data_IF_370987282869
#
_entry.id   IF_370987282869
#
_cell.length_a   1.000
_cell.length_b   1.000
_cell.length_c   1.000
_cell.angle_alpha   90.00
_cell.angle_beta   90.00
_cell.angle_gamma   90.00
#
_symmetry.space_group_name_H-M   'P 1'
#
loop_
_entity.id
_entity.type
_entity.pdbx_description
1 polymer ?
#
# COMPACT_ATOMS: atom_id res chain seq x y z
N UNK A 1 -11.80 8.60 -95.35
CA UNK A 1 -11.31 9.65 -93.97
C UNK A 1 -12.03 8.54 -92.61
N UNK A 2 -10.77 7.77 -92.63
CA UNK A 2 -11.05 7.01 -91.40
C UNK A 2 -10.48 7.70 -89.63
N UNK A 3 -11.85 7.74 -88.80
CA UNK A 3 -11.75 8.40 -87.49
C UNK A 3 -12.47 7.06 -86.37
N UNK A 4 -11.57 6.93 -85.24
CA UNK A 4 -11.75 5.44 -84.45
C UNK A 4 -12.27 5.75 -83.52
N UNK A 5 -12.60 4.70 -82.70
CA UNK A 5 -13.54 4.19 -81.72
C UNK A 5 -12.85 3.97 -80.33
N UNK A 6 -13.52 4.58 -79.44
CA UNK A 6 -13.06 4.84 -78.09
C UNK A 6 -13.29 4.08 -77.36
N UNK A 7 -12.87 2.65 -76.70
CA UNK A 7 -13.56 1.91 -76.12
C UNK A 7 -13.41 2.99 -74.36
N UNK A 8 -14.64 2.77 -73.55
CA UNK A 8 -14.03 3.94 -71.90
C UNK A 8 -13.81 2.04 -70.89
N UNK A 9 -12.74 1.97 -70.87
CA UNK A 9 -12.33 0.83 -69.64
C UNK A 9 -13.12 1.63 -68.51
N UNK A 10 -13.50 0.53 -67.45
CA UNK A 10 -13.67 0.87 -65.84
C UNK A 10 -13.06 0.94 -65.32
N UNK A 11 -13.48 1.61 -63.92
CA UNK A 11 -12.68 1.55 -62.95
C UNK A 11 -13.76 1.80 -61.40
N UNK A 12 -13.30 0.68 -61.13
CA UNK A 12 -14.28 0.19 -59.81
C UNK A 12 -13.33 0.59 -58.61
N UNK A 13 -13.44 1.38 -57.74
CA UNK A 13 -12.93 2.00 -56.48
C UNK A 13 -13.15 1.42 -55.51
N UNK A 14 -12.40 0.10 -54.80
CA UNK A 14 -12.88 -0.82 -53.76
C UNK A 14 -12.44 0.53 -52.26
N UNK A 15 -13.34 0.58 -51.46
CA UNK A 15 -13.21 1.47 -50.28
C UNK A 15 -12.59 0.84 -49.11
N UNK A 16 -11.15 0.23 -49.13
CA UNK A 16 -10.94 -0.31 -47.88
C UNK A 16 -10.85 0.50 -46.55
N UNK A 17 -12.06 0.76 -45.63
CA UNK A 17 -12.02 1.02 -43.99
C UNK A 17 -11.07 0.33 -43.24
N UNK A 18 -10.21 1.52 -43.14
CA UNK A 18 -9.06 1.30 -42.24
C UNK A 18 -9.89 0.98 -40.70
N UNK A 19 -10.39 0.31 -40.37
CA UNK A 19 -10.29 0.79 -38.59
C UNK A 19 -9.13 0.66 -37.80
N UNK A 20 -9.38 1.61 -37.45
CA UNK A 20 -7.70 2.18 -36.30
C UNK A 20 -8.56 2.09 -34.77
N UNK A 21 -8.23 0.61 -34.74
CA UNK A 21 -8.31 0.21 -33.20
C UNK A 21 -7.76 1.47 -32.49
N UNK A 22 -8.06 1.89 -31.60
CA UNK A 22 -7.49 2.70 -30.41
C UNK A 22 -6.68 0.93 -29.34
N UNK A 23 -5.55 0.37 -29.54
CA UNK A 23 -4.92 -0.32 -28.62
C UNK A 23 -4.25 1.12 -27.44
N UNK A 24 -5.12 0.90 -26.44
CA UNK A 24 -4.73 1.76 -25.39
C UNK A 24 -3.04 1.27 -24.58
N UNK A 25 -2.31 1.43 -25.60
CA UNK A 25 -0.77 1.34 -24.87
C UNK A 25 -1.02 1.42 -23.16
N UNK A 26 -0.74 0.54 -22.22
CA UNK A 26 -0.44 0.60 -21.10
C UNK A 26 0.81 1.28 -20.99
N UNK A 27 0.65 2.30 -20.63
CA UNK A 27 1.92 3.01 -20.34
C UNK A 27 2.52 2.35 -19.22
N UNK A 28 3.74 1.45 -18.73
CA UNK A 28 4.30 0.96 -17.62
C UNK A 28 4.77 2.20 -16.65
N UNK A 29 3.68 2.41 -15.94
CA UNK A 29 4.05 3.87 -14.45
C UNK A 29 5.50 3.47 -14.20
N UNK A 30 6.40 3.54 -14.90
CA UNK A 30 7.46 4.19 -13.85
C UNK A 30 7.27 5.29 -13.13
N UNK A 31 7.29 5.19 -11.79
CA UNK A 31 7.25 6.75 -10.99
C UNK A 31 9.00 6.78 -11.09
N UNK A 32 8.80 8.41 -11.50
CA UNK A 32 10.34 8.93 -11.67
C UNK A 32 11.11 8.99 -10.48
N UNK A 33 10.35 8.85 -9.10
CA UNK A 33 11.18 8.43 -7.84
C UNK A 33 9.94 7.56 -7.34
N UNK A 34 10.76 6.99 -5.90
CA UNK A 34 9.79 5.83 -5.03
C UNK A 34 8.85 6.64 -4.64
N UNK A 35 7.47 6.31 -4.37
CA UNK A 35 6.42 6.49 -3.37
C UNK A 35 6.95 6.30 -2.00
N UNK A 36 7.28 6.89 -1.15
CA UNK A 36 7.65 6.39 0.38
C UNK A 36 6.58 6.70 1.18
N UNK A 37 5.78 6.24 1.83
CA UNK A 37 5.03 6.75 2.99
C UNK A 37 5.32 5.80 4.28
N UNK A 38 5.65 7.25 5.05
CA UNK A 38 6.29 6.66 6.80
C UNK A 38 5.21 7.48 7.26
N UNK A 39 6.65 8.20 8.42
CA UNK A 39 5.97 8.70 9.27
C UNK A 39 6.03 10.53 9.21
N UNK A 40 6.58 10.76 8.27
CA UNK A 40 6.06 12.34 7.29
C UNK A 40 4.96 12.20 7.16
N UNK A 41 4.24 11.17 6.36
CA UNK A 41 3.25 11.52 5.85
C UNK A 41 2.03 11.12 6.74
N UNK A 42 1.95 10.64 7.72
CA UNK A 42 0.90 11.57 8.44
C UNK A 42 -0.04 11.99 9.18
N UNK A 43 0.15 13.85 8.15
CA UNK A 43 -0.49 15.13 8.28
C UNK A 43 -1.89 14.35 7.26
N UNK A 44 -2.47 14.20 7.92
CA UNK A 44 -4.33 14.34 6.94
C UNK A 44 -4.51 15.51 6.29
N UNK A 45 -4.32 16.83 7.05
CA UNK A 45 -4.63 17.87 6.52
C UNK A 45 -3.77 18.66 5.12
N UNK A 46 -2.99 17.83 5.25
CA UNK A 46 -2.04 18.20 3.77
C UNK A 46 -2.43 17.69 2.46
N UNK A 47 -3.33 16.75 2.61
CA UNK A 47 -3.92 15.97 1.63
C UNK A 47 -4.95 17.07 0.61
N UNK A 48 -4.68 17.83 -0.47
CA UNK A 48 -5.94 18.43 -1.00
C UNK A 48 -7.13 17.11 -1.17
N UNK A 49 -8.27 17.80 -1.01
CA UNK A 49 -9.14 16.68 -0.89
C UNK A 49 -9.38 16.28 -2.30
N UNK A 50 -9.41 17.28 -3.21
CA UNK A 50 -9.32 16.56 -5.19
C UNK A 50 -8.52 15.10 -5.27
N UNK A 51 -7.56 14.93 -4.13
CA UNK A 51 -6.68 13.62 -4.41
C UNK A 51 -7.42 12.88 -4.27
N UNK A 52 -8.14 12.93 -2.95
CA UNK A 52 -8.79 12.30 -2.26
C UNK A 52 -10.14 11.34 -3.00
N UNK A 53 -10.70 12.63 -3.60
CA UNK A 53 -11.54 12.53 -4.58
C UNK A 53 -11.21 11.52 -5.40
N UNK A 54 -10.15 11.47 -6.05
CA UNK A 54 -9.47 11.16 -7.27
C UNK A 54 -9.27 9.75 -6.97
N UNK A 55 -9.03 9.31 -5.39
CA UNK A 55 -8.16 8.50 -4.76
C UNK A 55 -9.61 7.20 -4.97
N UNK A 56 -10.71 7.61 -4.45
CA UNK A 56 -12.14 7.20 -4.39
C UNK A 56 -12.51 6.84 -6.23
N UNK A 57 -12.26 7.59 -6.68
CA UNK A 57 -12.99 7.38 -7.98
C UNK A 57 -12.17 6.78 -9.00
N UNK A 58 -10.87 6.31 -8.29
CA UNK A 58 -10.25 5.25 -9.87
C UNK A 58 -8.83 4.08 -8.76
N UNK A 59 -9.57 4.60 -7.43
CA UNK A 59 -8.15 3.08 -7.03
C UNK A 59 -9.39 2.05 -6.41
N UNK A 60 -8.72 0.66 -7.15
CA UNK A 60 -9.57 -0.45 -6.63
C UNK A 60 -8.39 -1.36 -6.51
N UNK A 61 -8.25 -1.26 -4.64
CA UNK A 61 -7.89 -1.93 -3.59
C UNK A 61 -7.46 -3.32 -3.54
N UNK A 62 -6.64 -4.11 -3.53
CA UNK A 62 -7.05 -5.44 -2.78
C UNK A 62 -5.74 -5.45 -1.77
N UNK A 63 -6.19 -5.61 -0.56
CA UNK A 63 -5.47 -6.13 0.59
C UNK A 63 -5.14 -7.15 1.36
N UNK A 64 -4.41 -7.72 1.28
CA UNK A 64 -3.98 -9.05 1.80
C UNK A 64 -3.57 -8.86 3.43
N UNK A 65 -4.16 -9.69 4.51
CA UNK A 65 -3.18 -9.21 5.51
C UNK A 65 -3.83 -10.62 6.96
N UNK A 66 -2.87 -10.48 8.11
CA UNK A 66 -3.61 -10.82 9.22
C UNK A 66 -3.72 -9.50 10.29
N UNK A 67 -3.03 -10.16 11.62
CA UNK A 67 -3.36 -9.06 12.69
C UNK A 67 -2.43 -7.82 12.89
N UNK A 68 -1.55 -7.90 12.46
CA UNK A 68 -0.70 -6.50 12.42
C UNK A 68 -1.43 -5.62 11.54
N UNK A 69 -1.62 -6.09 9.98
CA UNK A 69 -1.92 -5.42 8.95
C UNK A 69 -3.08 -4.54 9.13
N UNK A 70 -4.07 -5.39 10.34
CA UNK A 70 -5.22 -5.06 10.41
C UNK A 70 -5.29 -3.47 11.19
N UNK A 71 -4.44 -2.81 11.60
CA UNK A 71 -4.20 -1.77 12.18
C UNK A 71 -4.59 -0.64 10.90
N UNK A 72 -4.30 -0.99 9.81
CA UNK A 72 -4.64 0.05 9.16
C UNK A 72 -6.03 0.13 8.93
N UNK A 73 -6.72 -0.68 8.53
CA UNK A 73 -8.26 -1.09 8.22
C UNK A 73 -9.11 -0.61 9.73
N UNK A 74 -8.74 -1.03 10.42
CA UNK A 74 -9.31 -0.79 12.01
C UNK A 74 -9.20 1.02 12.23
N UNK A 75 -7.99 1.63 11.82
CA UNK A 75 -7.47 2.80 12.27
C UNK A 75 -8.60 3.89 11.34
N UNK A 76 -8.50 3.26 9.77
CA UNK A 76 -9.29 4.08 8.73
C UNK A 76 -10.73 3.95 9.03
N UNK A 77 -11.20 3.55 9.72
CA UNK A 77 -12.76 2.85 9.99
C UNK A 77 -13.33 3.43 11.33
N UNK A 78 -11.88 4.06 12.02
CA UNK A 78 -12.02 4.98 13.27
C UNK A 78 -11.82 6.08 12.79
N UNK A 79 -11.12 6.43 11.36
CA UNK A 79 -11.00 7.82 11.37
C UNK A 79 -12.70 8.37 10.40
N UNK A 80 -13.16 7.46 9.60
CA UNK A 80 -14.35 7.57 8.92
C UNK A 80 -15.01 8.20 10.23
N UNK A 81 -15.28 7.25 10.82
CA UNK A 81 -16.43 7.69 12.29
C UNK A 81 -16.03 9.32 13.00
N UNK A 82 -14.51 9.20 12.98
CA UNK A 82 -14.19 10.86 13.67
C UNK A 82 -14.48 11.88 13.14
N UNK A 83 -13.36 11.73 11.83
CA UNK A 83 -13.90 12.77 10.72
C UNK A 83 -15.26 13.26 9.86
N UNK A 84 -15.94 11.99 9.95
CA UNK A 84 -16.57 11.83 8.99
C UNK A 84 -16.73 10.55 7.97
N UNK A 85 -18.38 10.20 7.15
CA UNK A 85 -18.00 9.45 5.97
C UNK A 85 -17.13 9.68 4.94
N UNK A 86 -16.73 11.18 4.89
CA UNK A 86 -15.84 11.65 3.55
C UNK A 86 -14.69 10.59 3.45
N UNK A 87 -13.92 10.09 4.73
CA UNK A 87 -12.59 9.14 5.00
C UNK A 87 -13.85 7.60 5.04
N UNK A 88 -14.81 7.53 4.31
CA UNK A 88 -15.49 5.96 4.63
C UNK A 88 -14.67 5.00 3.31
N UNK A 89 -14.30 4.10 3.75
CA UNK A 89 -14.69 3.14 2.40
C UNK A 89 -14.84 1.67 2.56
N UNK A 90 -14.93 0.79 1.62
CA UNK A 90 -15.42 -0.39 1.56
C UNK A 90 -15.25 -1.07 0.82
N UNK A 91 -15.55 -2.55 0.45
CA UNK A 91 -15.65 -3.20 -0.74
C UNK A 91 -16.85 -2.56 -1.38
N UNK A 92 -15.94 -2.63 -2.80
CA UNK A 92 -16.49 -2.00 -4.14
C UNK A 92 -16.78 -0.18 -3.82
N UNK A 93 -16.73 0.56 -2.79
CA UNK A 93 -16.39 1.80 -3.10
C UNK A 93 -17.94 2.39 -2.98
N UNK A 94 -18.67 2.00 -2.75
CA UNK A 94 -20.07 2.04 -2.31
C UNK A 94 -20.24 3.29 -1.71
N UNK A 95 -21.15 4.12 -1.92
CA UNK A 95 -21.89 5.27 -1.52
C UNK A 95 -20.61 6.18 -1.38
N UNK A 96 -19.58 6.52 -2.64
CA UNK A 96 -18.98 7.58 -2.64
C UNK A 96 -17.76 7.22 -1.91
N UNK A 97 -17.25 5.62 -1.32
CA UNK A 97 -16.09 5.66 -0.35
C UNK A 97 -15.31 5.40 -0.94
N UNK A 98 -13.57 4.76 -0.55
CA UNK A 98 -13.05 4.17 -1.46
C UNK A 98 -13.11 2.87 -1.82
N UNK A 99 -13.04 2.36 -2.71
CA UNK A 99 -12.58 0.88 -2.59
C UNK A 99 -11.47 0.29 -2.46
N UNK A 100 -11.61 -0.19 -1.04
CA UNK A 100 -10.58 -0.75 0.06
C UNK A 100 -11.24 -2.32 0.19
N UNK A 101 -11.09 -4.10 -0.72
CA UNK A 101 -11.34 -4.87 -0.47
C UNK A 101 -10.26 -5.27 0.60
N UNK A 102 -10.91 -5.55 1.93
CA UNK A 102 -9.85 -5.83 2.90
C UNK A 102 -10.40 -7.30 3.57
N UNK A 103 -9.11 -7.98 3.18
CA UNK A 103 -9.03 -9.41 3.25
C UNK A 103 -8.02 -9.70 4.29
N UNK A 104 -8.62 -10.13 5.43
CA UNK A 104 -7.92 -10.39 6.48
C UNK A 104 -7.87 -12.07 6.70
N UNK A 105 -6.69 -13.01 6.81
CA UNK A 105 -7.21 -13.99 6.89
C UNK A 105 -7.30 -14.99 5.30
N UNK A 106 -7.46 -14.48 4.52
CA UNK A 106 -8.45 -15.39 3.22
C UNK A 106 -8.16 -14.49 2.06
N UNK A 107 -7.04 -14.38 1.04
CA UNK A 107 -7.15 -13.29 0.30
C UNK A 107 -7.60 -13.68 -0.67
N UNK A 108 -8.91 -12.97 -1.20
CA UNK A 108 -9.93 -13.08 -2.10
C UNK A 108 -10.25 -14.44 -1.80
N UNK A 109 -10.75 -14.66 -0.62
CA UNK A 109 -11.85 -16.01 -0.67
C UNK A 109 -11.17 -17.29 -0.88
N UNK A 110 -9.60 -17.36 -1.60
CA UNK A 110 -9.36 -18.33 -2.42
C UNK A 110 -8.79 -19.18 -1.32
N UNK A 111 -8.58 -19.41 -0.27
CA UNK A 111 -8.07 -20.24 0.69
C UNK A 111 -6.75 -21.15 0.22
N UNK A 112 -5.53 -19.80 0.04
CA UNK A 112 -4.52 -20.03 -0.58
C UNK A 112 -3.21 -19.37 0.17
N UNK A 113 -3.77 -18.12 0.97
CA UNK A 113 -2.76 -17.68 1.89
C UNK A 113 -3.49 -16.28 2.43
N UNK A 114 -2.60 -15.97 3.35
CA UNK A 114 -3.98 -15.07 4.95
C UNK A 114 -2.49 -13.86 4.87
N UNK A 115 -1.51 -13.87 4.37
CA UNK A 115 -0.76 -12.55 4.43
C UNK A 115 0.53 -13.08 3.95
N UNK A 116 1.72 -12.35 4.16
CA UNK A 116 3.04 -12.16 3.54
C UNK A 116 4.02 -13.54 3.82
N UNK A 117 3.46 -14.29 4.82
CA UNK A 117 4.28 -15.23 5.33
C UNK A 117 3.40 -16.88 5.40
N UNK A 118 2.01 -16.35 5.80
CA UNK A 118 0.99 -17.52 5.98
C UNK A 118 0.50 -17.82 4.24
N UNK A 119 -0.09 -19.13 4.37
CA UNK A 119 0.99 -20.36 4.93
C UNK A 119 2.11 -20.69 4.60
N UNK A 120 2.73 -19.75 3.89
CA UNK A 120 3.96 -20.12 3.16
C UNK A 120 4.43 -18.31 2.63
N UNK A 121 5.57 -17.98 2.71
CA UNK A 121 6.47 -17.03 1.85
C UNK A 121 6.28 -17.00 0.85
N UNK A 122 5.75 -17.61 -0.10
CA UNK A 122 5.16 -17.96 -1.54
C UNK A 122 3.75 -17.81 -2.03
N UNK A 123 3.03 -18.51 -1.46
CA UNK A 123 1.51 -18.80 -1.38
C UNK A 123 0.49 -17.40 -1.93
N UNK A 124 1.00 -16.13 -1.50
CA UNK A 124 0.71 -15.11 -1.83
C UNK A 124 0.44 -14.71 -3.08
N UNK A 125 2.25 -14.99 -3.35
CA UNK A 125 2.35 -14.43 -5.31
C UNK A 125 1.07 -15.46 -6.17
N UNK A 126 1.12 -16.49 -5.74
CA UNK A 126 0.08 -17.15 -6.46
C UNK A 126 -1.66 -16.55 -6.40
N UNK A 127 -1.55 -16.62 -5.02
CA UNK A 127 -2.93 -15.96 -4.66
C UNK A 127 -3.08 -14.50 -5.34
N UNK A 128 -2.40 -13.67 -5.58
CA UNK A 128 -2.20 -12.64 -6.04
C UNK A 128 -2.63 -12.65 -7.57
N UNK A 129 -1.70 -13.68 -7.72
CA UNK A 129 -1.97 -13.51 -9.73
C UNK A 129 -3.43 -14.26 -10.05
N UNK A 130 -3.92 -15.09 -9.13
CA UNK A 130 -5.32 -16.12 -9.45
C UNK A 130 -6.62 -14.68 -8.96
N UNK A 131 -6.31 -13.89 -7.78
CA UNK A 131 -7.11 -12.88 -7.63
C UNK A 131 -7.41 -11.89 -8.89
N UNK A 132 -6.21 -11.38 -9.34
CA UNK A 132 -6.23 -10.25 -10.48
C UNK A 132 -6.51 -10.71 -11.85
N UNK A 133 -6.25 -12.11 -12.06
CA UNK A 133 -7.33 -13.00 -12.93
C UNK A 133 -8.90 -12.73 -13.08
N UNK A 134 -8.90 -12.94 -12.04
CA UNK A 134 -10.40 -12.80 -11.73
C UNK A 134 -11.26 -11.57 -11.65
N UNK A 135 -10.31 -10.56 -11.91
CA UNK A 135 -10.89 -9.19 -10.82
C UNK A 135 -9.60 -8.21 -11.65
N UNK A 136 -9.63 -7.89 -12.78
CA UNK A 136 -8.94 -7.32 -13.93
C UNK A 136 -9.88 -5.53 -13.49
N UNK A 137 -10.79 -5.06 -12.83
CA UNK A 137 -10.63 -3.76 -12.24
C UNK A 137 -9.72 -3.58 -11.41
N UNK A 138 -9.06 -4.41 -10.17
CA UNK A 138 -7.98 -4.21 -9.30
C UNK A 138 -6.73 -3.65 -9.59
N UNK A 139 -6.87 -2.39 -9.59
CA UNK A 139 -5.11 -1.75 -9.74
C UNK A 139 -3.59 -1.26 -8.79
N UNK A 140 -4.54 -1.97 -7.53
CA UNK A 140 -3.81 -1.75 -6.36
C UNK A 140 -3.70 -2.79 -5.63
N UNK A 141 -2.15 -3.55 -5.46
CA UNK A 141 -2.50 -4.56 -4.79
C UNK A 141 -1.45 -4.14 -3.53
N UNK A 142 -1.89 -4.50 -2.07
CA UNK A 142 -1.04 -4.45 -0.57
C UNK A 142 -0.98 -5.74 -0.33
N UNK A 143 -0.04 -5.97 0.49
CA UNK A 143 -0.02 -7.51 1.53
C UNK A 143 0.89 -6.48 2.75
N UNK A 144 0.57 -6.97 3.77
CA UNK A 144 1.06 -6.94 4.79
C UNK A 144 1.70 -8.96 5.36
N UNK A 145 2.92 -7.95 6.33
CA UNK A 145 3.50 -9.09 7.16
C UNK A 145 2.77 -9.37 8.44
N UNK A 146 2.95 -10.10 9.34
CA UNK A 146 2.52 -10.04 10.96
C UNK A 146 4.43 -10.59 10.99
N UNK A 147 4.28 -11.52 11.82
CA UNK A 147 5.17 -11.69 12.77
C UNK A 147 6.87 -12.31 12.01
N UNK A 148 6.63 -12.74 10.40
CA UNK A 148 7.07 -13.18 9.41
C UNK A 148 8.54 -12.70 8.61
N UNK A 149 8.04 -10.75 8.73
CA UNK A 149 9.19 -10.32 8.44
C UNK A 149 10.64 -10.95 9.08
N UNK A 150 10.46 -11.52 10.52
CA UNK A 150 11.72 -11.98 11.50
C UNK A 150 12.32 -13.37 10.54
N UNK A 151 13.05 -12.93 9.12
CA UNK A 151 13.44 -13.90 8.76
C UNK A 151 14.68 -13.68 8.37
N UNK A 152 15.40 -14.56 7.60
CA UNK A 152 16.85 -14.25 6.47
C UNK A 152 16.95 -13.58 5.90
N UNK A 153 17.50 -13.18 5.31
CA UNK A 153 18.17 -11.97 4.05
C UNK A 153 17.65 -12.35 2.86
N UNK A 154 17.80 -13.35 2.90
CA UNK A 154 17.44 -14.93 1.45
C UNK A 154 15.67 -14.65 1.29
N UNK A 155 15.04 -14.80 1.88
CA UNK A 155 13.60 -14.93 2.37
C UNK A 155 13.22 -13.66 2.16
N UNK A 156 13.82 -12.28 2.68
CA UNK A 156 13.33 -11.07 2.33
C UNK A 156 13.38 -11.13 0.67
N UNK A 157 14.85 -11.39 0.24
CA UNK A 157 14.73 -11.49 -1.26
C UNK A 157 14.08 -11.93 -1.63
N UNK A 158 13.49 -13.14 -1.57
CA UNK A 158 12.64 -13.86 -2.09
C UNK A 158 11.15 -12.93 -2.14
N UNK A 159 11.09 -12.63 -1.15
CA UNK A 159 9.53 -11.10 -0.99
C UNK A 159 9.95 -10.44 -1.72
N UNK A 160 11.06 -9.46 -2.15
CA UNK A 160 11.25 -8.64 -3.37
C UNK A 160 11.18 -8.98 -4.81
N UNK A 161 11.90 -10.42 -5.11
CA UNK A 161 11.86 -11.06 -6.53
C UNK A 161 9.99 -11.13 -6.87
N UNK A 162 9.66 -11.79 -5.90
CA UNK A 162 7.94 -12.04 -6.04
C UNK A 162 7.23 -10.71 -6.38
N UNK A 163 7.38 -9.87 -5.65
CA UNK A 163 6.68 -8.86 -5.75
C UNK A 163 7.57 -8.05 -7.56
N UNK A 164 8.62 -7.83 -7.22
CA UNK A 164 8.88 -7.44 -8.97
C UNK A 164 8.63 -8.54 -10.42
N UNK A 165 8.68 -10.35 -9.59
CA UNK A 165 7.48 -10.86 -10.85
C UNK A 165 6.43 -10.16 -11.38
N UNK A 166 5.66 -9.66 -10.21
CA UNK A 166 4.15 -9.57 -10.35
C UNK A 166 3.71 -7.74 -11.15
N UNK A 167 4.94 -7.41 -10.47
CA UNK A 167 4.68 -6.09 -11.67
C UNK A 167 5.75 -6.16 -13.07
N UNK A 168 5.97 -7.20 -13.18
CA UNK A 168 6.59 -7.22 -14.93
C UNK A 168 5.16 -7.93 -15.54
N UNK A 169 4.77 -9.14 -14.81
CA UNK A 169 3.11 -9.66 -15.15
C UNK A 169 1.97 -9.00 -15.30
N UNK A 170 1.66 -8.14 -14.74
CA UNK A 170 0.60 -7.00 -14.39
C UNK A 170 1.01 -5.31 -13.94
N UNK A 171 0.96 -4.72 -15.51
CA UNK A 171 2.20 -4.05 -15.92
C UNK A 171 1.31 -2.44 -15.42
N UNK A 172 -0.05 -2.88 -15.60
CA UNK A 172 -1.24 -1.76 -15.06
C UNK A 172 -1.92 -2.08 -13.50
N UNK A 173 -1.25 -2.62 -12.31
CA UNK A 173 -1.44 -2.51 -11.46
C UNK A 173 0.12 -2.33 -10.21
N UNK A 174 -0.33 -1.14 -9.00
CA UNK A 174 0.38 -0.96 -8.49
C UNK A 174 0.63 -1.75 -7.47
N UNK A 175 1.93 -2.50 -7.02
CA UNK A 175 2.31 -3.33 -5.91
C UNK A 175 3.09 -2.27 -4.99
N UNK A 176 2.45 -2.39 -3.55
CA UNK A 176 2.79 -2.05 -2.60
C UNK A 176 3.73 -2.73 -1.71
N UNK A 177 5.11 -1.87 -1.51
CA UNK A 177 5.74 -2.55 -0.76
C UNK A 177 5.65 -2.36 0.89
N UNK A 178 5.82 -3.26 1.81
CA UNK A 178 5.32 -2.80 3.16
C UNK A 178 6.76 -3.37 3.52
N UNK A 179 7.48 -2.50 4.43
CA UNK A 179 8.38 -3.02 5.81
C UNK A 179 7.33 -4.07 7.13
N UNK A 180 7.61 -4.35 8.25
CA UNK A 180 7.19 -5.31 9.01
C UNK A 180 6.96 -4.00 9.80
N UNK A 181 6.54 -4.97 11.11
CA UNK A 181 6.11 -3.83 12.65
C UNK A 181 8.01 -4.13 13.31
N UNK A 182 7.72 -3.65 14.12
CA UNK A 182 8.69 -3.16 15.42
C UNK A 182 8.83 -3.96 16.11
N UNK A 183 9.76 -4.74 16.57
CA UNK A 183 10.23 -6.00 17.21
C UNK A 183 11.01 -5.71 18.85
N UNK A 184 10.86 -4.71 18.94
CA UNK A 184 11.91 -3.87 19.92
C UNK A 184 13.20 -4.56 20.17
N UNK A 185 13.86 -4.73 18.79
CA UNK A 185 15.28 -5.14 18.87
C UNK A 185 15.90 -4.19 18.62
N UNK A 186 17.30 -3.99 18.84
CA UNK A 186 18.23 -2.47 18.79
C UNK A 186 18.32 -2.30 17.19
N UNK A 187 18.68 -1.04 17.06
CA UNK A 187 18.81 -1.43 15.57
C UNK A 187 20.05 -2.22 14.77
N UNK A 188 20.76 -2.79 16.03
CA UNK A 188 21.69 -3.74 15.13
C UNK A 188 20.73 -5.06 14.70
N UNK A 189 19.42 -5.50 15.24
CA UNK A 189 18.70 -6.45 15.35
C UNK A 189 18.41 -7.55 14.15
N UNK A 190 17.49 -8.30 13.78
CA UNK A 190 17.16 -8.72 12.50
C UNK A 190 16.01 -8.26 12.08
N UNK A 191 14.98 -8.17 12.73
CA UNK A 191 13.95 -6.99 12.06
C UNK A 191 14.45 -5.83 11.58
N UNK A 192 14.72 -4.69 12.30
CA UNK A 192 15.29 -3.68 11.52
C UNK A 192 16.53 -4.02 10.60
N UNK A 193 17.28 -4.44 10.50
CA UNK A 193 18.35 -4.84 9.42
C UNK A 193 17.19 -5.44 7.96
N UNK A 194 15.88 -6.42 8.31
CA UNK A 194 14.94 -7.05 7.02
C UNK A 194 14.45 -5.93 7.14
N UNK A 195 14.03 -5.21 7.83
CA UNK A 195 12.94 -3.62 7.21
C UNK A 195 14.01 -2.44 6.79
N UNK A 196 14.82 -2.76 6.90
CA UNK A 196 16.12 -2.00 5.97
C UNK A 196 16.28 -2.39 4.59
N UNK A 197 16.78 -3.93 4.46
CA UNK A 197 16.82 -4.07 2.98
C UNK A 197 15.38 -4.03 2.32
N UNK A 198 14.65 -3.61 2.42
CA UNK A 198 13.03 -3.32 2.24
C UNK A 198 12.87 -1.95 2.03
N UNK A 199 13.85 -1.49 2.66
CA UNK A 199 13.68 0.45 2.47
C UNK A 199 14.70 0.44 1.42
N UNK A 200 15.84 -0.19 1.65
CA UNK A 200 17.08 -0.32 0.52
C UNK A 200 16.12 -0.38 -1.13
N UNK A 201 15.94 -1.72 -1.02
CA UNK A 201 15.49 -1.68 -2.98
C UNK A 201 14.50 -0.78 -3.00
N UNK A 202 13.49 -0.20 -2.26
CA UNK A 202 12.25 0.70 -2.31
C UNK A 202 12.97 1.58 -3.12
N UNK A 203 14.32 2.11 -2.19
CA UNK A 203 14.68 3.31 -2.85
C UNK A 203 15.79 3.03 -4.20
N UNK A 204 16.13 1.96 -4.15
CA UNK A 204 17.33 2.00 -5.32
C UNK A 204 16.11 1.70 -6.61
N UNK A 205 15.07 1.12 -6.59
CA UNK A 205 14.23 0.92 -7.58
C UNK A 205 12.82 1.79 -7.71
N UNK A 206 13.10 3.04 -7.45
CA UNK A 206 11.83 3.51 -7.28
C UNK A 206 10.17 2.94 -7.17
N UNK A 207 10.06 1.84 -6.66
CA UNK A 207 9.37 1.32 -5.86
C UNK A 207 7.94 2.31 -5.10
N UNK A 208 6.96 1.34 -4.92
CA UNK A 208 5.93 2.02 -4.05
C UNK A 208 5.92 1.57 -2.16
N UNK A 209 6.10 2.34 -1.37
CA UNK A 209 6.95 1.79 -0.30
C UNK A 209 5.68 2.39 0.90
N UNK A 210 5.28 1.25 1.73
CA UNK A 210 4.12 1.77 2.66
C UNK A 210 4.92 1.46 3.93
N UNK A 211 6.17 2.38 4.58
CA UNK A 211 7.15 2.29 5.84
C UNK A 211 6.21 1.98 7.22
N UNK A 212 5.39 0.26 7.38
CA UNK A 212 5.05 0.53 8.65
C UNK A 212 5.86 0.32 9.95
N UNK A 213 7.03 -0.33 9.61
CA UNK A 213 7.77 -0.11 11.20
C UNK A 213 8.64 1.10 11.11
N UNK A 214 8.65 2.34 10.56
CA UNK A 214 8.95 3.58 10.20
C UNK A 214 7.85 4.42 10.72
N UNK A 215 7.14 4.56 10.63
CA UNK A 215 4.97 5.27 11.03
C UNK A 215 5.33 4.64 12.73
N UNK A 216 5.73 3.64 13.03
CA UNK A 216 5.39 2.91 14.77
C UNK A 216 6.90 3.31 15.21
N UNK A 217 7.94 3.68 14.32
CA UNK A 217 9.17 4.29 15.62
C UNK A 217 9.35 5.72 15.72
N UNK A 218 7.90 6.40 15.34
CA UNK A 218 7.88 7.82 15.90
C UNK A 218 6.62 7.86 16.55
N UNK A 219 6.67 9.21 17.16
CA UNK A 219 5.41 9.87 17.84
C UNK A 219 4.85 10.45 16.95
N UNK A 220 3.24 11.43 16.89
CA UNK A 220 3.48 12.35 15.67
C UNK A 220 3.80 13.94 16.19
N UNK A 221 4.72 14.06 17.13
CA UNK A 221 5.94 15.13 16.85
C UNK A 221 6.85 15.02 16.62
N UNK A 222 7.18 13.91 15.92
CA UNK A 222 8.85 13.10 15.24
C UNK A 222 9.84 13.20 16.32
N UNK A 223 9.65 12.56 17.44
CA UNK A 223 10.33 12.36 18.41
C UNK A 223 10.36 10.74 18.00
N UNK A 224 12.00 10.38 18.13
CA UNK A 224 11.95 8.98 17.42
C UNK A 224 12.10 7.81 19.00
N UNK A 225 12.08 7.20 18.55
CA UNK A 225 12.33 5.90 19.54
C UNK A 225 12.85 4.24 18.81
N UNK A 226 13.01 3.98 17.47
CA UNK A 226 13.56 2.94 17.23
C UNK A 226 15.31 2.44 17.59
N UNK A 227 15.63 3.03 17.83
CA UNK A 227 17.26 3.10 18.67
C UNK A 227 16.32 2.86 20.41
N UNK A 228 15.12 2.89 20.81
CA UNK A 228 14.80 2.67 22.33
C UNK A 228 14.52 1.42 23.02
N UNK A 229 14.64 0.42 21.76
CA UNK A 229 14.28 -1.00 22.07
C UNK A 229 12.31 -1.03 21.60
N UNK A 230 12.07 -0.04 20.92
CA UNK A 230 10.79 -0.13 20.99
C UNK A 230 10.07 -1.45 19.83
N UNK A 231 8.70 -2.15 20.58
CA UNK A 231 7.96 -2.84 19.97
C UNK A 231 6.58 -2.12 19.70
N UNK A 232 6.32 -3.31 18.84
CA UNK A 232 5.03 -3.38 18.18
C UNK A 232 3.77 -2.57 19.17
N UNK A 233 3.77 -2.50 20.70
CA UNK A 233 3.24 -2.50 21.56
C UNK A 233 3.45 -1.03 21.93
N UNK A 234 4.28 -0.42 20.89
CA UNK A 234 4.49 0.74 21.16
C UNK A 234 5.10 1.06 22.75
N UNK A 235 5.84 0.29 23.69
CA UNK A 235 6.99 0.52 24.35
C UNK A 235 7.99 0.42 23.96
N UNK A 236 9.08 1.10 24.43
CA UNK A 236 10.06 1.82 25.14
C UNK A 236 11.26 1.53 26.19
N UNK A 237 12.25 1.78 25.95
CA UNK A 237 13.12 1.80 27.20
C UNK A 237 13.56 3.15 27.12
N UNK A 238 13.33 4.42 28.53
CA UNK A 238 13.39 5.29 28.35
C UNK A 238 14.61 5.92 29.19
N UNK A 239 15.13 5.08 29.24
CA UNK A 239 16.35 5.09 30.52
C UNK A 239 17.22 4.61 29.89
N UNK A 240 17.22 3.71 29.34
CA UNK A 240 18.76 3.14 28.53
C UNK A 240 19.09 1.66 29.25
N UNK A 241 18.18 1.26 30.39
CA UNK A 241 18.53 0.42 30.98
C UNK A 241 18.82 -0.95 30.24
N UNK A 242 17.90 -1.37 29.49
CA UNK A 242 17.46 -2.25 28.47
C UNK A 242 16.23 -3.15 28.72
N UNK A 243 15.46 -2.18 29.31
CA UNK A 243 14.36 -2.92 30.01
C UNK A 243 13.19 -1.84 29.51
N UNK A 244 12.07 -2.43 28.84
CA UNK A 244 11.22 -1.44 28.47
C UNK A 244 9.76 -0.93 29.48
N UNK A 245 10.54 0.65 29.68
CA UNK A 245 9.43 1.30 31.10
C UNK A 245 8.41 2.18 30.77
N UNK A 246 8.49 2.35 29.54
CA UNK A 246 7.77 3.58 28.65
C UNK A 246 6.71 3.18 27.83
N UNK A 247 5.99 3.79 26.72
CA UNK A 247 4.59 3.16 26.07
C UNK A 247 4.57 4.83 25.32
N UNK A 248 5.04 5.28 24.53
CA UNK A 248 5.36 6.30 23.60
C UNK A 248 3.62 7.07 23.42
N UNK A 249 3.09 5.80 22.72
CA UNK A 249 1.83 6.21 22.09
C UNK A 249 0.86 6.52 23.08
N UNK A 250 1.16 5.99 25.09
CA UNK A 250 -0.18 6.33 25.87
C UNK A 250 0.17 8.02 26.19
N UNK A 251 1.81 7.83 26.36
CA UNK A 251 2.36 8.85 26.92
C UNK A 251 1.84 10.52 25.73
N UNK A 252 1.92 9.90 24.91
CA UNK A 252 1.10 11.21 23.75
C UNK A 252 0.17 11.53 23.83
N UNK A 253 -1.24 10.46 23.89
CA UNK A 253 -2.52 10.48 23.68
C UNK A 253 -3.29 11.15 25.62
N UNK A 254 -2.28 11.06 26.52
CA UNK A 254 -2.22 11.57 27.58
C UNK A 254 -1.98 13.07 27.04
N UNK A 255 -1.07 13.32 26.84
CA UNK A 255 -0.75 14.96 26.42
C UNK A 255 -1.68 15.68 25.40
N UNK A 256 -2.36 15.26 24.61
CA UNK A 256 -2.72 15.84 23.34
C UNK A 256 -4.36 15.29 23.55
N UNK A 257 -5.11 15.08 25.02
CA UNK A 257 -6.69 14.75 24.49
C UNK A 257 -7.42 15.32 23.42
N UNK A 258 -7.85 14.34 22.42
CA UNK A 258 -8.84 15.06 21.68
C UNK A 258 -8.36 15.15 20.14
N UNK A 259 -6.51 15.08 20.14
CA UNK A 259 -6.15 15.17 19.01
C UNK A 259 -5.80 13.97 18.09
N UNK A 260 -6.53 12.68 18.78
CA UNK A 260 -6.39 11.27 18.54
C UNK A 260 -7.81 10.76 18.80
N UNK A 261 -8.27 9.69 18.14
CA UNK A 261 -9.69 8.82 18.56
C UNK A 261 -8.97 7.36 18.73
N UNK A 262 -9.85 6.94 19.30
CA UNK A 262 -9.88 5.62 20.28
C UNK A 262 -10.28 4.63 19.00
N UNK A 263 -9.69 3.71 19.06
CA UNK A 263 -10.01 2.15 17.76
C UNK A 263 -9.20 0.93 18.32
N UNK A 264 -9.86 0.09 17.54
CA UNK A 264 -9.10 -0.98 17.86
C UNK A 264 -7.65 -1.04 17.04
N UNK A 265 -6.92 -2.02 17.81
CA UNK A 265 -5.37 -1.72 17.54
C UNK A 265 -4.55 -3.25 17.50
N UNK A 266 -4.28 -4.25 17.06
CA UNK A 266 -4.22 -5.51 17.21
C UNK A 266 -2.67 -5.20 17.56
N UNK A 267 -2.07 -5.46 18.74
CA UNK A 267 -0.52 -5.69 19.41
C UNK A 267 -0.45 -4.38 19.83
N UNK A 268 -1.74 -3.62 19.40
CA UNK A 268 -0.73 -2.12 19.88
C UNK A 268 -1.54 -1.27 20.10
N UNK A 269 -1.51 0.41 20.14
CA UNK A 269 -2.13 1.20 21.19
C UNK A 269 -2.80 2.26 20.15
N UNK A 270 -4.02 2.48 20.09
CA UNK A 270 -5.04 3.12 18.98
C UNK A 270 -4.38 4.44 18.11
N UNK A 271 -3.44 5.37 19.32
CA UNK A 271 -2.15 6.17 18.07
C UNK A 271 -1.69 5.96 16.91
N UNK A 272 -1.35 4.63 16.90
CA UNK A 272 -0.68 4.21 15.76
C UNK A 272 -1.26 3.83 14.77
N UNK A 273 -2.90 3.31 15.17
CA UNK A 273 -3.49 2.87 14.36
C UNK A 273 -4.02 3.98 13.13
N UNK A 274 -4.38 5.44 14.06
CA UNK A 274 -4.64 6.18 13.88
C UNK A 274 -3.36 6.64 12.82
N UNK A 275 -2.42 7.03 12.74
CA UNK A 275 -1.07 7.27 12.28
C UNK A 275 -1.17 6.60 11.23
N UNK A 276 -1.49 5.31 10.68
CA UNK A 276 -1.02 4.35 9.79
C UNK A 276 -2.51 4.29 9.22
N UNK A 277 -3.61 4.88 9.40
CA UNK A 277 -4.73 5.20 8.90
C UNK A 277 -4.75 6.71 7.40
N UNK A 278 -4.12 7.97 8.24
CA UNK A 278 -3.66 9.07 7.73
C UNK A 278 -2.51 8.78 7.05
N UNK A 279 -1.40 7.70 7.12
CA UNK A 279 -0.20 7.75 5.94
C UNK A 279 -0.93 7.00 4.97
N UNK A 280 -2.05 6.06 5.37
CA UNK A 280 -2.97 5.24 4.07
C UNK A 280 -3.50 5.96 3.22
N UNK A 281 -3.97 7.01 3.74
CA UNK A 281 -4.70 8.16 2.97
C UNK A 281 -3.61 9.05 2.15
N UNK A 282 -2.62 9.20 3.03
CA UNK A 282 -1.48 9.71 1.82
C UNK A 282 -0.68 9.31 1.26
N UNK A 283 -0.89 7.86 1.23
CA UNK A 283 -0.59 6.54 0.25
C UNK A 283 -1.60 6.69 -1.18
N UNK A 284 -3.15 6.81 -0.51
CA UNK A 284 -4.09 6.59 -2.03
C UNK A 284 -3.69 7.69 -2.77
N UNK A 285 -4.09 9.23 -1.89
CA UNK A 285 -3.54 10.14 -2.90
C UNK A 285 -2.49 10.47 -3.69
N UNK A 286 -1.33 10.04 -3.19
CA UNK A 286 -0.09 9.72 -3.92
C UNK A 286 -0.42 8.70 -5.48
N UNK A 287 -1.27 7.28 -5.50
CA UNK A 287 -1.24 6.41 -6.52
C UNK A 287 -2.92 7.02 -7.22
N UNK A 288 -3.36 8.34 -6.53
CA UNK A 288 -4.53 8.50 -7.34
C UNK A 288 -3.57 10.13 -8.21
N UNK A 289 -2.21 10.39 -7.55
CA UNK A 289 -1.35 11.01 -8.90
C UNK A 289 -0.88 12.32 -7.93
N UNK A 290 -1.07 12.86 -6.81
CA UNK A 290 -0.70 14.02 -5.87
C UNK A 290 0.57 13.81 -6.13
N UNK A 291 1.27 14.48 -6.72
CA UNK A 291 2.82 14.78 -5.79
C UNK A 291 3.28 14.83 -5.28
N UNK A 292 2.42 14.81 -3.68
CA UNK A 292 3.31 14.98 -2.39
C UNK A 292 3.48 16.06 -2.08
N UNK A 293 3.21 16.76 -2.25
CA UNK A 293 3.62 18.67 -2.26
C UNK A 293 2.22 19.11 -2.69
#
# INVERSE_FOLDING_TARGET
MRTPSISICAALIAAIGLMAGCQATATSDIYPDPIIVNHESINLAAIPTNWIDQAKATLHIAYGHTSHGSQITTGMTGLASWQGPYYAWNNGGVDGALDLRDFNGDFGHLGIADDLGDPNRTAWEQATRQFLDAHPEVNVIVWSWCSQVDGTEAQIQQYLDLMNGLEHDYRGVKFVYMTGHTDGSPPSGNVPARNQQIRDYCLANNKILYDFADIESYDPDADYYGDKLVNDACYYDSDGNSTRDRNWAVDWQNAHPGEWYNCASAHSQPLNANMKAYAAWHLWARLAGWNGR
#
